data_IF_401580797265
#
_entry.id   IF_401580797265
#
_cell.length_a   1.000
_cell.length_b   1.000
_cell.length_c   1.000
_cell.angle_alpha   90.00
_cell.angle_beta   90.00
_cell.angle_gamma   90.00
#
_symmetry.space_group_name_H-M   'P 1'
#
loop_
_entity.id
_entity.type
_entity.pdbx_description
1 polymer ?
#
# COMPACT_ATOMS: atom_id res chain seq x y z
N UNK A 1 -71.45 58.92 -21.79
CA UNK A 1 -70.24 58.43 -20.74
C UNK A 1 -70.54 57.15 -20.97
N UNK A 2 -69.50 56.39 -21.30
CA UNK A 2 -68.98 55.01 -20.86
C UNK A 2 -67.44 54.85 -19.91
N UNK A 3 -68.34 53.93 -19.11
CA UNK A 3 -67.74 53.60 -17.69
C UNK A 3 -66.45 52.88 -17.70
N UNK A 4 -65.13 53.11 -17.33
CA UNK A 4 -64.02 52.77 -17.52
C UNK A 4 -63.73 51.60 -16.09
N UNK A 5 -64.65 50.52 -15.89
CA UNK A 5 -64.41 49.43 -15.09
C UNK A 5 -64.40 48.27 -15.87
N UNK A 6 -62.75 47.97 -16.13
CA UNK A 6 -62.18 46.66 -16.86
C UNK A 6 -60.66 46.13 -16.76
N UNK A 7 -60.69 47.39 -15.96
CA UNK A 7 -58.49 47.31 -15.68
C UNK A 7 -58.39 47.22 -14.24
N UNK A 8 -59.27 46.52 -13.29
CA UNK A 8 -58.88 46.13 -11.79
C UNK A 8 -58.39 45.04 -11.45
N UNK A 9 -58.61 44.12 -12.98
CA UNK A 9 -59.17 42.78 -12.50
C UNK A 9 -57.58 41.39 -12.85
N UNK A 10 -56.65 42.11 -13.04
CA UNK A 10 -55.25 41.79 -14.00
C UNK A 10 -53.84 41.89 -12.69
N UNK A 11 -53.90 42.73 -11.78
CA UNK A 11 -52.69 42.81 -11.01
C UNK A 11 -52.77 42.29 -9.81
N UNK A 12 -54.12 42.00 -9.12
CA UNK A 12 -53.66 41.30 -7.88
C UNK A 12 -53.21 39.46 -7.19
N UNK A 13 -52.62 38.95 -8.60
CA UNK A 13 -52.42 37.94 -9.05
C UNK A 13 -51.03 37.41 -8.76
N UNK A 14 -50.54 38.46 -8.31
CA UNK A 14 -48.64 38.53 -8.46
C UNK A 14 -47.89 37.90 -7.09
N UNK A 15 -48.70 38.24 -5.76
CA UNK A 15 -48.22 38.30 -4.52
C UNK A 15 -48.67 37.37 -3.49
N UNK A 16 -49.04 35.93 -4.14
CA UNK A 16 -49.44 34.86 -3.56
C UNK A 16 -48.36 33.99 -3.68
N UNK A 17 -47.53 33.61 -3.54
CA UNK A 17 -46.30 33.12 -3.35
C UNK A 17 -46.15 32.88 -2.28
N UNK A 18 -46.07 33.71 -0.99
CA UNK A 18 -44.86 32.94 0.13
C UNK A 18 -45.85 33.38 1.55
N UNK A 19 -46.91 33.51 1.52
CA UNK A 19 -47.61 34.21 2.61
C UNK A 19 -48.15 33.15 4.15
N UNK A 20 -47.94 33.26 4.94
CA UNK A 20 -48.02 32.40 6.17
C UNK A 20 -49.48 31.81 6.06
N UNK A 21 -49.95 33.04 5.52
CA UNK A 21 -51.57 32.77 6.09
C UNK A 21 -52.30 31.86 4.75
N UNK A 22 -51.40 31.49 4.08
CA UNK A 22 -51.60 30.36 2.60
C UNK A 22 -51.66 29.12 2.82
N UNK A 23 -50.21 28.91 3.71
CA UNK A 23 -49.69 27.40 4.15
C UNK A 23 -50.98 27.45 5.50
N UNK A 24 -51.22 28.38 6.45
CA UNK A 24 -52.09 27.99 6.91
C UNK A 24 -54.00 27.06 6.71
N UNK A 25 -53.96 27.94 4.90
CA UNK A 25 -55.30 27.03 4.49
C UNK A 25 -54.88 26.20 4.11
N UNK A 26 -53.62 25.69 3.35
CA UNK A 26 -53.59 24.61 2.25
C UNK A 26 -52.99 23.35 3.22
N UNK A 27 -52.17 23.63 4.26
CA UNK A 27 -52.31 22.46 5.60
C UNK A 27 -53.43 21.27 5.22
N UNK A 28 -54.23 21.93 6.09
CA UNK A 28 -55.55 20.90 6.50
C UNK A 28 -56.17 20.64 5.26
N UNK A 29 -55.73 21.39 3.96
CA UNK A 29 -56.75 20.55 2.57
C UNK A 29 -55.68 19.70 2.01
N UNK A 30 -54.60 19.65 2.18
CA UNK A 30 -53.31 18.52 2.19
C UNK A 30 -53.52 17.28 3.04
N UNK A 31 -53.90 17.30 4.03
CA UNK A 31 -54.41 16.59 4.95
C UNK A 31 -55.73 15.31 4.54
N UNK A 32 -56.42 16.51 3.63
CA UNK A 32 -57.53 15.73 3.30
C UNK A 32 -57.56 15.36 2.03
N UNK A 33 -56.98 15.99 1.06
CA UNK A 33 -56.38 15.85 -0.43
C UNK A 33 -54.75 15.56 -0.72
N UNK A 34 -54.15 14.71 0.02
CA UNK A 34 -52.96 14.66 -0.40
C UNK A 34 -52.56 14.63 -2.24
N UNK A 35 -52.35 15.63 -2.79
CA UNK A 35 -52.01 16.02 -3.97
C UNK A 35 -50.70 16.56 -4.24
N UNK A 36 -50.33 16.79 -3.44
CA UNK A 36 -48.70 16.99 -3.32
C UNK A 36 -47.37 16.06 -3.93
N UNK A 37 -47.33 16.12 -5.07
CA UNK A 37 -46.42 14.95 -6.17
C UNK A 37 -44.69 14.91 -5.10
N UNK A 38 -44.04 14.27 -5.35
CA UNK A 38 -43.06 13.75 -5.08
C UNK A 38 -41.69 15.25 -5.82
N UNK A 39 -40.90 15.83 -5.67
CA UNK A 39 -39.89 16.35 -6.44
C UNK A 39 -39.09 15.65 -7.37
N UNK A 40 -38.87 16.06 -8.72
CA UNK A 40 -37.93 15.31 -9.39
C UNK A 40 -36.83 14.56 -8.90
N UNK A 41 -35.91 15.23 -7.77
CA UNK A 41 -34.61 14.89 -7.41
C UNK A 41 -35.18 13.78 -6.13
N UNK A 42 -36.49 13.81 -5.45
CA UNK A 42 -37.05 12.39 -4.34
C UNK A 42 -37.57 11.47 -5.47
N UNK A 43 -38.17 11.67 -7.06
CA UNK A 43 -38.43 10.66 -7.24
C UNK A 43 -37.62 10.07 -8.41
N UNK A 44 -35.92 10.14 -8.10
CA UNK A 44 -35.01 9.77 -9.11
C UNK A 44 -34.26 8.84 -8.06
N UNK A 45 -33.92 9.42 -6.60
CA UNK A 45 -33.76 8.88 -5.31
C UNK A 45 -34.16 7.05 -4.95
N UNK A 46 -35.78 7.57 -4.78
CA UNK A 46 -36.63 6.60 -4.48
C UNK A 46 -37.17 5.82 -5.63
N UNK A 47 -36.40 6.10 -6.82
CA UNK A 47 -36.79 4.94 -7.99
C UNK A 47 -34.82 3.74 -7.98
N UNK A 48 -34.02 4.95 -7.44
CA UNK A 48 -32.83 4.73 -6.94
C UNK A 48 -32.96 3.58 -6.30
N UNK A 49 -33.57 3.58 -5.24
CA UNK A 49 -33.79 2.64 -4.25
C UNK A 49 -34.50 1.50 -4.14
N UNK A 50 -35.21 1.70 -5.63
CA UNK A 50 -36.05 0.81 -6.01
C UNK A 50 -37.40 1.01 -5.28
N UNK A 51 -37.68 2.13 -4.40
CA UNK A 51 -39.28 2.23 -3.86
C UNK A 51 -40.20 2.28 -5.20
N UNK A 52 -39.76 2.95 -5.97
CA UNK A 52 -40.47 3.57 -6.97
C UNK A 52 -39.91 2.71 -8.48
N UNK A 53 -41.43 2.13 -8.87
CA UNK A 53 -40.91 1.10 -10.44
C UNK A 53 -40.56 2.31 -11.68
N UNK A 54 -39.83 1.70 -12.43
CA UNK A 54 -39.75 2.38 -13.64
C UNK A 54 -40.57 3.52 -14.28
N UNK A 55 -41.90 2.63 -14.57
CA UNK A 55 -43.14 3.28 -15.07
C UNK A 55 -43.82 3.77 -14.10
N UNK A 56 -43.83 4.06 -12.72
CA UNK A 56 -44.42 5.01 -12.29
C UNK A 56 -43.19 6.19 -11.80
N UNK A 57 -42.06 5.76 -11.40
CA UNK A 57 -40.82 6.88 -11.86
C UNK A 57 -41.30 8.14 -13.27
N UNK A 58 -40.99 7.18 -14.68
CA UNK A 58 -41.52 8.14 -15.54
C UNK A 58 -42.65 8.70 -15.77
N UNK A 59 -44.12 8.10 -14.99
CA UNK A 59 -45.37 8.73 -15.25
C UNK A 59 -45.52 10.08 -14.37
N UNK A 60 -44.61 9.92 -13.05
CA UNK A 60 -44.27 11.08 -11.99
C UNK A 60 -43.77 12.27 -12.49
N UNK A 61 -42.44 11.78 -13.55
CA UNK A 61 -41.37 12.76 -14.06
C UNK A 61 -42.30 13.22 -15.00
N UNK A 62 -43.33 12.92 -16.02
CA UNK A 62 -44.35 13.21 -16.88
C UNK A 62 -45.36 14.58 -15.97
N UNK A 63 -45.38 14.18 -14.89
CA UNK A 63 -46.94 15.01 -14.46
C UNK A 63 -45.80 16.61 -13.90
N UNK A 64 -44.20 16.26 -13.89
CA UNK A 64 -43.61 17.37 -13.75
C UNK A 64 -43.13 18.04 -15.08
N UNK A 65 -43.45 17.71 -16.11
CA UNK A 65 -43.11 18.06 -17.06
C UNK A 65 -41.74 17.64 -18.21
N UNK A 66 -41.39 16.86 -17.50
CA UNK A 66 -39.66 15.81 -18.05
C UNK A 66 -40.73 14.88 -19.03
N UNK A 67 -40.37 14.66 -20.51
CA UNK A 67 -40.56 13.12 -21.09
C UNK A 67 -39.49 12.50 -21.24
N UNK A 68 -39.53 11.54 -21.55
CA UNK A 68 -38.87 10.23 -21.25
C UNK A 68 -37.01 10.40 -21.07
N UNK A 69 -37.06 11.24 -22.19
CA UNK A 69 -35.59 11.11 -22.37
C UNK A 69 -34.93 12.12 -21.38
N UNK A 70 -35.54 13.24 -21.03
CA UNK A 70 -34.95 14.28 -20.11
C UNK A 70 -35.11 13.65 -18.80
N UNK A 71 -35.86 12.60 -18.07
CA UNK A 71 -36.41 12.22 -16.92
C UNK A 71 -34.94 10.93 -17.37
N UNK A 72 -34.19 10.32 -18.07
CA UNK A 72 -33.10 9.23 -18.43
C UNK A 72 -31.91 10.00 -17.72
N UNK A 73 -32.10 11.18 -18.45
CA UNK A 73 -30.50 12.32 -18.51
C UNK A 73 -30.46 12.48 -17.14
N UNK A 74 -31.35 12.82 -16.48
CA UNK A 74 -31.85 13.34 -15.19
C UNK A 74 -30.94 12.40 -14.34
N UNK A 75 -31.53 11.01 -14.18
CA UNK A 75 -31.04 9.99 -13.19
C UNK A 75 -29.99 9.62 -13.77
N UNK A 76 -29.62 9.56 -14.73
CA UNK A 76 -28.12 9.50 -15.71
C UNK A 76 -26.72 10.41 -14.71
N UNK A 77 -27.45 11.72 -14.51
CA UNK A 77 -26.80 12.50 -14.04
C UNK A 77 -26.51 13.00 -12.11
N UNK A 78 -27.83 12.54 -11.86
CA UNK A 78 -28.14 11.93 -10.32
C UNK A 78 -27.30 11.10 -9.88
N UNK A 79 -26.87 9.96 -10.29
CA UNK A 79 -25.89 8.59 -10.08
C UNK A 79 -24.55 8.72 -9.34
N UNK A 80 -24.63 8.47 -8.64
CA UNK A 80 -23.25 8.57 -8.10
C UNK A 80 -21.83 8.05 -9.12
N UNK A 81 -21.27 9.11 -9.45
CA UNK A 81 -19.61 8.52 -9.98
C UNK A 81 -18.99 8.35 -8.91
N UNK A 82 -17.77 7.66 -9.41
CA UNK A 82 -16.82 6.91 -8.76
C UNK A 82 -15.59 7.99 -8.81
N UNK A 83 -15.01 8.38 -7.35
CA UNK A 83 -13.98 9.07 -7.25
C UNK A 83 -12.83 9.00 -8.30
N UNK A 84 -12.58 9.97 -8.59
CA UNK A 84 -11.13 9.58 -9.54
C UNK A 84 -10.03 9.05 -8.67
N UNK A 85 -9.87 9.27 -7.04
CA UNK A 85 -9.14 8.15 -6.21
C UNK A 85 -9.56 6.53 -7.11
N UNK A 86 -10.64 5.93 -7.22
CA UNK A 86 -11.15 4.77 -6.77
C UNK A 86 -10.52 4.70 -8.65
N UNK A 87 -11.33 5.28 -9.40
CA UNK A 87 -11.00 5.03 -11.27
C UNK A 87 -9.20 4.75 -11.16
N UNK A 88 -8.35 5.67 -10.46
CA UNK A 88 -6.89 5.16 -11.31
C UNK A 88 -6.59 3.89 -10.22
N UNK A 89 -7.16 3.37 -9.46
CA UNK A 89 -7.53 2.17 -8.92
C UNK A 89 -7.63 1.50 -9.58
N UNK A 90 -9.16 1.40 -9.91
CA UNK A 90 -9.34 -0.10 -11.38
C UNK A 90 -8.52 0.11 -12.46
N UNK A 91 -7.83 1.51 -12.52
CA UNK A 91 -7.29 1.26 -14.25
C UNK A 91 -5.95 0.58 -13.69
N UNK A 92 -5.18 0.93 -12.60
CA UNK A 92 -4.32 0.02 -12.10
C UNK A 92 -4.48 -1.34 -11.72
N UNK A 93 -5.46 -1.68 -11.55
CA UNK A 93 -5.61 -2.84 -11.14
C UNK A 93 -5.87 -4.06 -12.49
N UNK A 94 -6.35 -3.09 -14.02
CA UNK A 94 -6.96 -3.74 -14.65
C UNK A 94 -8.05 -4.19 -15.14
N UNK A 95 -9.19 -3.19 -14.24
CA UNK A 95 -10.19 -3.91 -13.88
C UNK A 95 -11.20 -2.98 -14.93
N UNK A 96 -10.84 -1.75 -15.35
CA UNK A 96 -11.30 -0.66 -16.46
C UNK A 96 -10.26 -0.53 -17.44
N UNK A 97 -10.54 -0.27 -18.84
CA UNK A 97 -9.88 0.10 -19.98
C UNK A 97 -9.42 1.50 -19.90
N UNK A 98 -8.39 1.64 -20.67
CA UNK A 98 -7.84 3.22 -20.47
C UNK A 98 -9.11 4.34 -21.10
N UNK A 99 -9.82 3.32 -22.05
CA UNK A 99 -11.01 4.28 -22.76
C UNK A 99 -11.79 4.89 -21.52
N UNK A 100 -11.97 3.37 -21.04
CA UNK A 100 -13.12 3.56 -19.90
C UNK A 100 -12.98 4.71 -18.39
N UNK A 101 -11.47 4.82 -18.41
CA UNK A 101 -10.90 5.41 -17.35
C UNK A 101 -11.00 6.94 -17.80
N UNK A 102 -10.68 7.38 -19.12
CA UNK A 102 -10.84 8.79 -19.41
C UNK A 102 -12.33 9.04 -19.91
N UNK A 103 -13.04 8.38 -19.80
CA UNK A 103 -14.99 8.64 -20.24
C UNK A 103 -15.30 9.15 -18.45
N UNK A 104 -15.10 8.01 -17.84
CA UNK A 104 -15.49 8.40 -16.42
C UNK A 104 -15.18 9.52 -15.46
N UNK A 105 -13.62 10.20 -15.75
CA UNK A 105 -13.27 11.16 -15.53
C UNK A 105 -13.44 11.87 -15.86
N UNK A 106 -13.59 12.24 -17.35
CA UNK A 106 -14.22 13.29 -18.12
C UNK A 106 -15.95 13.40 -17.57
N UNK A 107 -17.27 12.42 -17.15
CA UNK A 107 -18.02 12.27 -16.60
C UNK A 107 -18.01 12.37 -15.37
N UNK A 108 -16.76 12.65 -14.08
CA UNK A 108 -16.45 13.19 -12.75
C UNK A 108 -16.52 14.50 -12.39
N UNK A 109 -16.20 15.17 -14.08
CA UNK A 109 -15.83 16.34 -14.40
C UNK A 109 -14.57 17.13 -13.30
N UNK A 110 -13.86 16.28 -13.06
CA UNK A 110 -12.19 16.88 -12.09
C UNK A 110 -11.99 17.28 -13.51
N UNK A 111 -11.02 18.12 -13.48
CA UNK A 111 -9.82 18.61 -14.76
C UNK A 111 -8.72 17.74 -14.48
N UNK A 112 -7.80 17.29 -16.01
CA UNK A 112 -6.58 16.58 -16.08
C UNK A 112 -5.49 16.91 -15.07
N UNK A 113 -5.52 18.37 -14.72
CA UNK A 113 -4.10 18.62 -13.53
C UNK A 113 -4.41 18.04 -12.17
N UNK A 114 -5.84 18.17 -11.54
CA UNK A 114 -6.37 17.62 -10.51
C UNK A 114 -6.14 16.19 -10.77
N UNK A 115 -6.50 15.16 -11.92
CA UNK A 115 -6.24 13.61 -11.98
C UNK A 115 -5.27 13.38 -11.59
N UNK A 116 -3.82 14.23 -12.28
CA UNK A 116 -2.31 13.96 -12.22
C UNK A 116 -2.55 13.95 -10.56
N UNK A 117 -2.56 14.98 -10.25
CA UNK A 117 -2.04 15.24 -8.87
C UNK A 117 -2.84 13.73 -7.54
N UNK A 118 -3.77 14.08 -7.97
CA UNK A 118 -4.43 12.58 -7.14
C UNK A 118 -3.64 11.03 -7.52
N UNK A 119 -3.09 11.35 -8.79
CA UNK A 119 -2.44 9.84 -9.61
C UNK A 119 -1.24 10.06 -8.84
N UNK A 120 -0.63 10.74 -8.57
CA UNK A 120 0.45 11.16 -7.83
C UNK A 120 0.75 10.91 -6.56
N UNK A 121 -0.31 11.47 -5.51
CA UNK A 121 -0.74 11.14 -4.43
C UNK A 121 -1.05 9.55 -3.91
N UNK A 122 -1.66 8.99 -4.98
CA UNK A 122 -1.76 7.97 -4.71
C UNK A 122 -0.63 6.97 -5.07
N UNK A 123 0.29 7.13 -5.73
CA UNK A 123 1.58 6.37 -5.49
C UNK A 123 1.94 6.01 -4.09
N UNK A 124 2.73 4.42 -3.95
CA UNK A 124 2.57 4.13 -2.72
C UNK A 124 4.09 4.77 -1.81
N UNK A 125 4.01 5.37 -0.59
CA UNK A 125 5.28 5.80 0.13
C UNK A 125 5.39 4.80 1.32
N UNK A 126 7.06 4.48 1.12
CA UNK A 126 7.47 3.76 2.14
C UNK A 126 7.08 4.43 3.56
N UNK A 127 6.79 3.59 4.77
CA UNK A 127 6.71 3.98 6.22
C UNK A 127 8.00 4.15 6.64
N UNK A 128 8.19 5.12 7.22
CA UNK A 128 9.15 5.30 8.26
C UNK A 128 9.62 4.38 8.51
N UNK A 129 9.26 3.07 8.96
CA UNK A 129 10.04 2.08 9.97
C UNK A 129 10.73 1.57 8.27
N UNK A 130 10.03 1.29 7.20
CA UNK A 130 10.54 1.02 6.28
C UNK A 130 11.66 1.47 5.41
N UNK A 131 11.47 2.66 5.63
CA UNK A 131 13.03 3.74 4.95
C UNK A 131 14.10 3.70 6.27
N UNK A 132 13.93 3.77 7.40
CA UNK A 132 15.11 3.06 8.46
C UNK A 132 15.49 2.02 8.11
N UNK A 133 15.24 1.05 7.61
CA UNK A 133 15.34 -0.34 7.30
C UNK A 133 15.80 -0.14 6.24
N UNK A 134 15.74 0.62 5.12
CA UNK A 134 16.20 0.84 3.64
C UNK A 134 17.83 1.44 4.09
N UNK A 135 17.63 2.31 4.87
CA UNK A 135 18.92 3.12 5.51
C UNK A 135 19.98 1.74 6.18
N UNK A 136 19.78 1.45 7.35
CA UNK A 136 20.29 0.58 7.82
C UNK A 136 21.02 -1.08 7.53
N UNK A 137 19.75 -1.49 6.05
CA UNK A 137 20.50 -2.61 5.21
C UNK A 137 20.85 -1.99 4.45
N UNK A 138 21.24 -0.81 4.02
CA UNK A 138 22.08 -0.42 3.01
C UNK A 138 21.31 -0.53 1.74
N UNK A 139 19.86 -0.58 1.56
CA UNK A 139 19.04 -0.84 0.35
C UNK A 139 19.27 0.52 -0.76
N UNK A 140 20.08 1.44 -0.33
CA UNK A 140 20.25 2.33 -1.68
C UNK A 140 21.22 2.32 -1.78
N UNK A 141 22.28 1.70 -1.64
CA UNK A 141 23.93 1.36 -1.26
C UNK A 141 23.75 0.87 -3.34
N UNK A 142 24.53 1.07 -4.41
CA UNK A 142 24.65 0.27 -5.29
C UNK A 142 26.00 -0.43 -5.25
N UNK A 143 27.20 0.12 -4.58
CA UNK A 143 28.35 -0.54 -4.58
C UNK A 143 28.39 -1.88 -3.74
N UNK A 144 27.46 -1.87 -2.71
CA UNK A 144 27.12 -3.08 -1.93
C UNK A 144 26.19 -3.76 -2.58
N UNK A 145 25.39 -3.99 -3.15
CA UNK A 145 24.08 -4.22 -4.06
C UNK A 145 25.08 -4.94 -4.73
N UNK A 146 26.09 -4.39 -5.78
CA UNK A 146 26.64 -5.23 -7.14
C UNK A 146 27.73 -6.13 -6.48
N UNK A 147 28.61 -5.65 -5.22
CA UNK A 147 29.38 -6.94 -4.63
C UNK A 147 29.08 -8.21 -3.78
N UNK A 148 27.86 -7.99 -3.27
CA UNK A 148 26.43 -9.10 -2.84
C UNK A 148 25.94 -9.84 -3.60
N UNK A 149 26.02 -8.77 -4.79
CA UNK A 149 24.99 -9.40 -6.25
C UNK A 149 23.36 -9.35 -5.64
N UNK A 150 23.35 -8.67 -5.09
CA UNK A 150 21.73 -8.37 -4.77
C UNK A 150 20.57 -8.64 -5.93
N UNK A 151 21.37 -7.51 -6.80
CA UNK A 151 20.06 -7.80 -7.55
C UNK A 151 19.94 -8.82 -8.69
N UNK A 152 20.90 -9.56 -8.61
CA UNK A 152 21.10 -11.12 -9.73
C UNK A 152 19.76 -11.36 -10.20
N UNK A 153 18.82 -11.68 -9.44
CA UNK A 153 16.96 -12.55 -9.97
C UNK A 153 16.57 -11.56 -9.41
N UNK A 154 16.23 -9.68 -9.91
CA UNK A 154 15.87 -9.06 -10.03
C UNK A 154 15.59 -8.52 -11.61
N UNK A 155 14.25 -8.04 -12.06
CA UNK A 155 14.15 -8.16 -13.50
C UNK A 155 15.12 -6.75 -13.74
N UNK A 156 15.79 -7.25 -14.85
CA UNK A 156 16.15 -6.26 -15.57
C UNK A 156 15.86 -4.83 -16.00
N UNK A 157 16.19 -3.24 -15.86
CA UNK A 157 15.74 -2.27 -16.23
C UNK A 157 14.40 -2.36 -18.09
N UNK A 158 15.03 -2.84 -18.73
CA UNK A 158 14.56 -3.10 -19.95
C UNK A 158 13.13 -4.13 -19.64
N UNK A 159 13.34 -5.19 -18.98
CA UNK A 159 12.35 -6.35 -18.82
C UNK A 159 10.74 -5.54 -18.03
N UNK A 160 11.43 -4.36 -17.26
CA UNK A 160 10.30 -3.75 -16.05
C UNK A 160 9.84 -3.03 -17.16
N UNK A 161 10.63 -2.05 -18.18
CA UNK A 161 9.90 -1.06 -19.25
C UNK A 161 8.93 -1.98 -19.94
N UNK A 162 9.13 -3.32 -20.38
CA UNK A 162 8.56 -4.25 -21.05
C UNK A 162 7.07 -4.37 -20.43
N UNK A 163 7.13 -4.28 -18.86
CA UNK A 163 6.13 -4.85 -18.33
C UNK A 163 5.32 -4.04 -17.71
N UNK A 164 5.65 -2.51 -17.94
CA UNK A 164 4.96 -1.14 -17.60
C UNK A 164 4.21 -0.85 -18.53
N UNK A 165 4.75 -1.25 -20.31
CA UNK A 165 3.66 -0.88 -21.09
C UNK A 165 2.99 -2.12 -21.89
N UNK A 166 2.86 -3.50 -20.58
CA UNK A 166 1.76 -4.40 -20.76
C UNK A 166 0.63 -4.09 -20.26
N UNK A 167 -0.44 -4.47 -20.75
CA UNK A 167 -1.92 -4.34 -20.17
C UNK A 167 -2.03 -5.41 -18.85
N UNK A 168 -2.28 -4.36 -17.75
CA UNK A 168 -2.74 -4.66 -16.84
C UNK A 168 -3.24 -6.51 -16.19
N UNK A 169 -3.73 -6.31 -17.37
CA UNK A 169 -5.01 -8.36 -17.25
C UNK A 169 -3.37 -9.15 -17.35
N UNK A 170 -2.31 -8.82 -18.39
CA UNK A 170 -1.41 -9.33 -18.40
C UNK A 170 -0.59 -9.59 -16.83
N UNK A 171 -0.94 -9.17 -16.08
CA UNK A 171 0.06 -9.00 -15.05
C UNK A 171 -0.10 -10.16 -14.26
N UNK A 172 -1.17 -10.68 -13.96
CA UNK A 172 -1.62 -12.05 -13.43
C UNK A 172 -1.12 -13.53 -14.33
N UNK A 173 -0.48 -13.01 -15.19
CA UNK A 173 0.19 -14.09 -16.29
C UNK A 173 1.47 -14.50 -15.97
N UNK A 174 2.19 -13.42 -15.33
CA UNK A 174 3.63 -13.33 -14.70
C UNK A 174 4.03 -13.93 -13.67
N UNK A 175 5.39 -14.66 -13.70
CA UNK A 175 5.95 -15.57 -12.51
C UNK A 175 7.23 -14.98 -12.25
N UNK A 176 7.35 -15.31 -11.01
CA UNK A 176 8.54 -15.55 -10.00
C UNK A 176 8.66 -13.94 -10.13
N UNK A 177 9.73 -12.88 -10.14
CA UNK A 177 10.19 -11.93 -10.09
C UNK A 177 9.14 -10.64 -11.49
N UNK A 178 8.72 -11.14 -12.05
CA UNK A 178 8.12 -10.29 -12.98
C UNK A 178 6.87 -10.32 -12.40
N UNK A 179 6.28 -10.98 -11.67
CA UNK A 179 4.87 -11.03 -11.13
C UNK A 179 5.03 -10.20 -10.05
N UNK A 180 6.20 -9.76 -9.73
CA UNK A 180 6.04 -9.42 -8.44
C UNK A 180 6.21 -7.68 -8.66
N UNK A 181 6.59 -7.41 -10.11
CA UNK A 181 7.07 -6.08 -10.54
C UNK A 181 5.26 -5.28 -10.70
N UNK A 182 4.58 -6.49 -11.65
CA UNK A 182 3.02 -6.36 -11.63
C UNK A 182 2.66 -6.09 -10.57
N UNK A 183 2.66 -6.64 -9.45
CA UNK A 183 1.75 -6.34 -8.37
C UNK A 183 2.05 -5.40 -7.90
N UNK A 184 3.54 -4.86 -7.69
CA UNK A 184 4.05 -3.23 -7.13
C UNK A 184 3.24 -2.07 -8.18
N UNK A 185 3.03 -2.53 -9.36
CA UNK A 185 2.49 -1.42 -10.58
C UNK A 185 0.61 -1.26 -9.98
N UNK A 186 0.24 -2.70 -9.64
CA UNK A 186 -1.00 -2.63 -9.68
C UNK A 186 -1.22 -1.99 -7.97
N UNK A 187 -0.61 -1.68 -6.85
CA UNK A 187 -0.66 -0.68 -5.94
C UNK A 187 0.24 0.48 -5.81
N UNK A 188 0.29 0.82 -6.97
CA UNK A 188 0.78 2.20 -6.84
C UNK A 188 2.63 2.23 -6.48
N UNK A 189 3.30 1.10 -6.47
CA UNK A 189 4.69 0.98 -6.05
C UNK A 189 5.33 0.66 -7.20
N UNK A 190 6.69 2.22 -7.46
CA UNK A 190 7.47 1.76 -8.20
C UNK A 190 8.38 1.07 -8.59
N UNK A 191 8.58 0.39 -9.56
CA UNK A 191 9.64 -0.26 -9.31
C UNK A 191 10.87 -0.18 -8.95
N UNK A 192 11.36 1.12 -9.15
CA UNK A 192 12.62 0.88 -8.37
C UNK A 192 12.73 1.94 -6.78
N UNK A 193 11.46 1.58 -5.97
CA UNK A 193 11.15 1.51 -4.56
C UNK A 193 10.87 -0.36 -4.10
N UNK A 194 10.36 -0.80 -5.39
CA UNK A 194 10.40 -1.94 -5.63
C UNK A 194 11.86 -2.80 -5.08
N UNK A 195 12.71 -2.42 -6.17
CA UNK A 195 14.71 -2.68 -6.23
C UNK A 195 14.90 -2.44 -4.50
N UNK A 196 14.60 -1.66 -4.26
CA UNK A 196 15.12 -1.00 -2.60
C UNK A 196 14.44 -2.14 -1.63
N UNK A 197 12.74 -2.76 -1.61
CA UNK A 197 12.37 -3.78 -1.10
C UNK A 197 13.13 -4.75 -1.23
N UNK A 198 13.65 -5.63 -2.49
CA UNK A 198 14.20 -6.46 -3.05
C UNK A 198 15.42 -6.63 -2.17
N UNK A 199 16.24 -5.47 -2.08
CA UNK A 199 17.85 -5.42 -1.97
C UNK A 199 17.31 -5.58 0.19
N UNK A 200 16.86 -4.73 0.49
CA UNK A 200 16.59 -5.15 1.67
C UNK A 200 16.21 -6.80 2.51
N UNK A 201 15.52 -7.61 1.83
CA UNK A 201 14.37 -8.94 1.46
C UNK A 201 15.79 -9.75 1.91
N UNK A 202 16.78 -9.72 1.19
CA UNK A 202 18.30 -10.50 1.84
C UNK A 202 18.73 -10.65 2.80
N UNK A 203 18.51 -11.50 3.95
CA UNK A 203 18.48 -11.45 5.50
C UNK A 203 20.18 -12.41 5.60
N UNK A 204 20.79 -11.96 5.67
CA UNK A 204 22.48 -12.38 6.79
C UNK A 204 21.85 -13.75 7.88
N UNK A 205 22.37 -14.91 7.78
CA UNK A 205 21.86 -15.94 9.08
C UNK A 205 22.58 -14.85 10.07
N UNK A 206 21.95 -15.03 11.13
CA UNK A 206 22.53 -14.69 11.80
C UNK A 206 23.96 -15.15 12.27
N UNK A 207 24.55 -14.17 13.89
CA UNK A 207 25.71 -15.07 14.25
C UNK A 207 25.09 -16.62 14.73
N UNK A 208 24.78 -16.48 15.96
CA UNK A 208 23.91 -17.68 16.15
C UNK A 208 23.52 -18.93 15.09
N UNK A 209 22.83 -18.39 14.27
CA UNK A 209 22.48 -19.32 13.12
C UNK A 209 23.51 -19.92 12.11
N UNK A 210 24.66 -18.64 11.99
CA UNK A 210 26.00 -19.33 11.87
C UNK A 210 26.80 -20.50 12.43
N UNK A 211 26.50 -20.14 13.36
CA UNK A 211 27.22 -21.21 14.78
C UNK A 211 26.46 -22.68 14.92
N UNK A 212 25.47 -22.42 14.31
CA UNK A 212 24.08 -23.57 14.84
C UNK A 212 24.70 -24.57 12.91
N UNK A 213 25.07 -24.09 11.68
CA UNK A 213 24.99 -24.23 10.91
C UNK A 213 26.78 -24.90 10.92
N UNK A 214 27.43 -24.45 11.96
CA UNK A 214 28.77 -24.77 11.64
C UNK A 214 28.83 -26.02 12.27
N UNK A 215 28.02 -26.20 13.76
CA UNK A 215 27.91 -27.59 14.25
C UNK A 215 26.99 -28.23 13.49
N UNK A 216 26.10 -28.28 12.66
CA UNK A 216 25.55 -29.21 11.88
C UNK A 216 26.01 -29.38 10.73
N UNK A 217 26.85 -28.94 10.39
CA UNK A 217 27.18 -29.18 9.23
C UNK A 217 29.20 -29.60 9.29
N UNK A 218 29.89 -29.84 10.35
CA UNK A 218 31.48 -30.18 10.72
C UNK A 218 30.59 -31.57 10.29
N UNK A 219 32.61 -31.70 9.66
CA UNK A 219 32.74 -33.26 8.78
C UNK A 219 32.75 -34.32 9.37
N UNK A 220 32.49 -34.10 10.66
CA UNK A 220 31.77 -35.83 11.41
C UNK A 220 30.24 -36.06 11.09
N UNK A 221 29.35 -35.03 10.70
CA UNK A 221 28.27 -34.92 10.32
C UNK A 221 27.59 -34.40 9.26
N UNK A 222 28.61 -34.10 8.51
CA UNK A 222 28.31 -33.87 7.29
C UNK A 222 29.51 -34.40 6.03
N UNK A 223 29.72 -35.07 6.08
CA UNK A 223 31.40 -35.89 5.39
C UNK A 223 31.11 -35.60 3.70
N UNK A 224 30.03 -35.07 3.09
CA UNK A 224 29.84 -34.93 1.81
C UNK A 224 30.23 -33.43 1.29
N UNK A 225 29.77 -32.52 2.08
CA UNK A 225 30.01 -31.46 2.23
C UNK A 225 30.34 -30.50 3.62
N UNK A 226 31.21 -30.65 3.71
CA UNK A 226 31.67 -30.19 5.38
C UNK A 226 31.80 -28.63 5.73
N UNK A 227 31.22 -28.04 6.56
CA UNK A 227 31.63 -26.58 6.78
C UNK A 227 33.07 -26.78 8.00
N UNK A 228 33.92 -26.20 7.51
CA UNK A 228 34.89 -26.20 8.47
C UNK A 228 35.31 -25.01 9.04
N UNK A 229 36.34 -25.03 10.08
CA UNK A 229 36.23 -23.83 11.12
C UNK A 229 37.09 -22.71 9.91
N UNK A 230 37.95 -22.61 9.05
CA UNK A 230 38.17 -21.97 7.83
C UNK A 230 37.22 -21.30 6.57
N UNK A 231 36.13 -22.31 6.71
CA UNK A 231 34.91 -21.87 5.98
C UNK A 231 34.19 -20.56 6.65
N UNK A 232 33.96 -20.91 8.35
CA UNK A 232 33.10 -19.70 9.11
C UNK A 232 34.68 -18.74 8.88
N UNK A 233 35.55 -19.02 9.29
CA UNK A 233 37.02 -17.64 9.08
C UNK A 233 36.70 -17.04 7.68
N UNK A 234 37.04 -17.59 6.77
CA UNK A 234 36.17 -16.70 5.30
C UNK A 234 34.86 -16.11 5.23
N UNK A 235 34.06 -16.85 5.67
CA UNK A 235 32.50 -16.52 5.97
C UNK A 235 32.42 -14.94 6.50
N UNK A 236 33.38 -14.90 7.91
CA UNK A 236 33.24 -13.97 8.68
C UNK A 236 34.11 -12.43 8.29
N UNK A 237 35.14 -13.32 7.18
CA UNK A 237 35.80 -12.25 6.37
C UNK A 237 35.26 -11.38 5.31
N UNK A 238 34.57 -12.11 4.94
CA UNK A 238 33.23 -11.99 3.46
C UNK A 238 32.63 -10.98 3.94
N UNK A 239 31.81 -11.18 5.28
CA UNK A 239 30.90 -10.66 5.94
C UNK A 239 31.45 -10.04 6.91
N UNK A 240 31.76 -8.51 7.26
CA UNK A 240 32.65 -7.76 8.04
C UNK A 240 31.60 -7.12 9.42
N UNK A 241 29.66 -7.21 9.06
CA UNK A 241 28.96 -6.82 9.46
C UNK A 241 28.66 -8.21 10.20
N UNK A 242 29.11 -9.00 10.33
CA UNK A 242 28.80 -10.16 11.67
C UNK A 242 29.91 -9.91 12.42
N UNK A 243 31.08 -8.96 12.36
CA UNK A 243 32.22 -8.57 13.28
C UNK A 243 31.82 -7.88 13.99
N UNK A 244 30.92 -6.70 13.61
CA UNK A 244 30.57 -5.39 14.51
C UNK A 244 29.55 -5.66 15.64
N UNK A 245 28.92 -6.54 16.00
CA UNK A 245 27.89 -7.01 16.70
C UNK A 245 28.73 -8.02 18.03
N UNK A 246 29.80 -8.61 17.25
CA UNK A 246 30.72 -9.30 18.43
C UNK A 246 31.73 -8.52 19.10
N UNK A 247 32.21 -7.63 18.76
CA UNK A 247 33.41 -6.77 19.18
C UNK A 247 32.42 -5.77 20.41
N UNK A 248 31.48 -5.26 20.23
CA UNK A 248 30.39 -4.69 20.92
C UNK A 248 29.93 -5.49 22.71
N UNK A 249 30.17 -6.27 22.43
CA UNK A 249 29.41 -7.42 23.82
C UNK A 249 30.70 -7.91 24.53
N UNK A 250 31.99 -7.25 24.23
CA UNK A 250 33.56 -7.68 24.95
C UNK A 250 33.54 -6.31 26.13
N UNK A 251 33.07 -6.50 27.22
CA UNK A 251 33.48 -5.68 28.23
C UNK A 251 34.83 -4.78 28.03
N UNK A 252 34.83 -3.31 28.18
CA UNK A 252 35.57 -2.53 28.34
C UNK A 252 36.28 -2.70 29.57
N UNK A 253 36.79 -4.06 30.33
CA UNK A 253 36.92 -4.17 32.02
C UNK A 253 38.43 -4.20 31.89
N UNK A 254 39.18 -4.47 30.44
CA UNK A 254 40.94 -4.38 31.17
C UNK A 254 41.84 -3.10 30.32
N UNK A 255 41.66 -1.84 30.71
CA UNK A 255 43.18 -0.88 30.70
C UNK A 255 44.42 -1.52 30.54
N UNK A 256 44.76 -1.95 29.68
CA UNK A 256 46.51 -2.33 28.79
C UNK A 256 46.56 -3.57 27.62
N UNK A 257 45.53 -4.48 27.48
CA UNK A 257 45.62 -5.17 26.59
C UNK A 257 45.56 -4.85 25.01
N UNK A 258 46.87 -5.20 24.23
CA UNK A 258 46.94 -4.90 22.31
C UNK A 258 45.83 -5.64 22.05
N UNK A 259 44.60 -5.82 22.18
CA UNK A 259 43.72 -6.78 21.27
C UNK A 259 43.47 -5.71 19.71
N UNK A 260 43.87 -6.30 19.19
CA UNK A 260 43.43 -6.35 17.46
C UNK A 260 42.11 -7.03 17.20
N UNK A 261 41.44 -6.18 16.00
CA UNK A 261 39.90 -7.11 15.76
C UNK A 261 40.36 -8.64 15.41
N UNK A 262 41.58 -9.10 14.88
CA UNK A 262 42.08 -10.14 14.66
C UNK A 262 41.70 -11.28 16.06
N UNK A 263 42.55 -10.43 17.13
CA UNK A 263 42.29 -11.30 18.63
C UNK A 263 40.95 -11.52 18.97
N UNK A 264 40.12 -10.78 18.56
CA UNK A 264 38.69 -10.87 19.06
C UNK A 264 37.90 -12.22 18.51
N UNK A 265 38.11 -12.49 17.40
CA UNK A 265 37.42 -13.27 16.83
C UNK A 265 38.07 -15.12 17.43
N UNK A 266 39.45 -15.04 17.56
CA UNK A 266 40.24 -15.83 18.25
C UNK A 266 39.86 -16.05 19.32
N UNK A 267 39.61 -15.04 20.04
CA UNK A 267 38.93 -14.88 22.02
C UNK A 267 37.80 -15.27 21.63
N UNK A 268 36.80 -14.79 20.85
CA UNK A 268 35.30 -15.54 20.98
C UNK A 268 35.16 -16.56 20.73
N UNK A 269 35.67 -17.46 19.90
CA UNK A 269 35.92 -18.92 19.21
C UNK A 269 36.35 -19.69 20.32
N UNK A 270 37.43 -19.30 20.75
CA UNK A 270 38.05 -19.99 22.58
C UNK A 270 37.14 -19.69 23.58
N UNK A 271 36.57 -18.50 23.64
CA UNK A 271 35.33 -18.45 24.58
C UNK A 271 34.35 -19.48 24.84
N UNK A 272 33.23 -19.78 23.49
CA UNK A 272 32.51 -20.85 23.44
C UNK A 272 33.11 -22.10 23.44
N UNK A 273 33.55 -22.87 24.34
CA UNK A 273 33.56 -24.19 24.93
C UNK A 273 34.73 -24.55 24.51
N UNK A 274 36.47 -24.04 24.51
CA UNK A 274 37.75 -24.97 25.12
C UNK A 274 38.52 -24.48 25.92
N UNK A 275 38.04 -24.86 26.98
CA UNK A 275 39.23 -24.64 28.28
C UNK A 275 39.17 -26.00 28.89
N UNK A 276 39.18 -27.30 28.23
CA UNK A 276 39.98 -28.52 28.80
C UNK A 276 40.74 -29.70 27.73
N UNK A 277 41.69 -30.12 27.76
CA UNK A 277 42.68 -30.24 28.59
C UNK A 277 44.03 -30.49 27.18
N UNK A 278 45.21 -29.58 27.65
CA UNK A 278 46.59 -30.67 27.76
C UNK A 278 47.64 -29.85 27.87
N UNK A 279 47.54 -28.16 29.04
CA UNK A 279 48.43 -27.47 29.21
C UNK A 279 47.85 -26.95 30.74
N UNK A 280 47.75 -27.69 31.42
CA UNK A 280 48.27 -27.24 33.04
C UNK A 280 49.14 -28.23 34.48
N UNK A 281 49.91 -28.40 33.79
CA UNK A 281 51.08 -29.32 34.45
C UNK A 281 50.60 -28.65 35.85
N UNK A 282 50.62 -28.87 37.34
CA UNK A 282 50.52 -28.28 38.76
C UNK A 282 50.08 -26.97 39.67
N UNK A 283 49.64 -27.85 40.78
CA UNK A 283 49.33 -27.09 41.75
C UNK A 283 47.47 -27.01 41.56
N UNK A 284 46.65 -27.89 42.19
CA UNK A 284 45.19 -27.64 42.75
C UNK A 284 45.48 -26.15 44.20
N UNK A 285 44.14 -26.12 43.99
CA UNK A 285 43.63 -25.51 45.67
C UNK A 285 41.97 -26.21 45.30
N UNK A 286 42.19 -27.06 45.91
CA UNK A 286 40.44 -27.77 46.09
C UNK A 286 39.55 -26.09 46.72
N UNK A 287 38.55 -25.80 45.92
CA UNK A 287 37.28 -25.17 46.30
C UNK A 287 35.83 -25.89 46.10
N UNK A 288 35.17 -25.69 47.00
CA UNK A 288 34.25 -26.25 47.70
C UNK A 288 32.93 -26.66 47.07
N UNK A 289 32.59 -27.55 46.71
CA UNK A 289 30.93 -27.67 46.48
C UNK A 289 29.93 -26.93 47.49
N UNK A 290 28.77 -26.20 47.44
CA UNK A 290 27.85 -26.36 48.90
C UNK A 290 26.72 -25.10 47.17
N UNK A 291 25.40 -26.04 47.14
CA UNK A 291 24.96 -26.51 47.87
C UNK A 291 23.43 -25.65 48.77
N UNK A 292 22.54 -25.16 47.91
CA UNK A 292 21.49 -25.02 47.83
C UNK A 292 20.41 -24.53 47.20
#
# INVERSE_FOLDING_TARGET
MVAPIVLAGAFAMIALGTSPIQRMINQPLNILIPNEILDPASLIEANAFGLVSDKSYRLEMKKHGFNHDRAKRLKKIAMTKLSPLDLIQLRRRGLITEKDFIKQIEMSRTDEKTVKQIEELSEFIPSVQDTIQFAVREGYREDIAETQRYDEDFPSNKRIREIELMDDKTYEKLKGSDRLIGQALQIGLKPQLLKIFWRIHWQLPSVSAGLEMFHRLRPEFNPTNPVTFETIKELLEKFPQWIYPLAVEVPRSYPGSPIRAIDIVDLALVTGYVLSMEKATGVYPRIWIGGS
#
